data_IF_335874529814
#
_entry.id   IF_335874529814
#
_cell.length_a   1.000
_cell.length_b   1.000
_cell.length_c   1.000
_cell.angle_alpha   90.00
_cell.angle_beta   90.00
_cell.angle_gamma   90.00
#
_symmetry.space_group_name_H-M   'P 1'
#
loop_
_entity.id
_entity.type
_entity.pdbx_description
1 polymer ?
#
# COMPACT_ATOMS: atom_id res chain seq x y z
N UNK A 1 -18.38 -16.89 -37.76
CA UNK A 1 -16.99 -17.23 -38.48
C UNK A 1 -16.20 -16.21 -38.12
N UNK A 2 -15.38 -15.96 -37.74
CA UNK A 2 -14.47 -14.88 -38.18
C UNK A 2 -13.10 -14.83 -39.32
N UNK A 3 -13.19 -14.28 -39.33
CA UNK A 3 -12.20 -14.78 -40.73
C UNK A 3 -10.69 -14.55 -40.39
N UNK A 4 -9.77 -15.49 -40.44
CA UNK A 4 -8.77 -15.64 -39.87
C UNK A 4 -8.10 -14.26 -40.63
N UNK A 5 -7.58 -12.85 -39.51
CA UNK A 5 -6.83 -11.74 -39.94
C UNK A 5 -5.16 -11.95 -40.01
N UNK A 6 -4.39 -11.98 -41.08
CA UNK A 6 -3.19 -12.11 -40.83
C UNK A 6 -2.55 -10.82 -40.95
N UNK A 7 -1.63 -10.64 -39.71
CA UNK A 7 -1.30 -9.31 -38.87
C UNK A 7 0.03 -9.39 -39.52
N UNK A 8 0.75 -8.06 -40.06
CA UNK A 8 1.75 -8.59 -40.78
C UNK A 8 2.61 -7.89 -39.39
N UNK A 9 4.12 -8.68 -39.52
CA UNK A 9 5.00 -8.35 -38.52
C UNK A 9 5.61 -6.74 -38.05
N UNK A 10 5.16 -5.89 -39.41
CA UNK A 10 5.56 -4.52 -38.85
C UNK A 10 4.08 -4.08 -38.29
N UNK A 11 3.13 -4.30 -38.61
CA UNK A 11 1.91 -3.84 -37.74
C UNK A 11 1.99 -4.30 -35.86
N UNK A 12 2.34 -5.57 -36.19
CA UNK A 12 2.56 -5.79 -34.54
C UNK A 12 3.81 -5.13 -34.43
N UNK A 13 4.86 -4.95 -34.98
CA UNK A 13 6.22 -4.15 -34.36
C UNK A 13 5.66 -2.67 -33.80
N UNK A 14 4.91 -2.12 -34.61
CA UNK A 14 4.20 -0.86 -34.31
C UNK A 14 3.63 -1.04 -33.43
N UNK A 15 2.61 -1.25 -32.85
CA UNK A 15 1.76 -1.68 -32.02
C UNK A 15 2.22 -1.90 -31.00
N UNK A 16 3.77 -3.23 -30.80
CA UNK A 16 4.39 -3.05 -29.76
C UNK A 16 4.96 -1.99 -29.27
N UNK A 17 5.88 -0.87 -30.36
CA UNK A 17 6.44 0.08 -30.30
C UNK A 17 5.71 1.39 -29.01
N UNK A 18 3.83 1.31 -30.15
CA UNK A 18 3.16 2.16 -29.32
C UNK A 18 2.79 2.21 -27.96
N UNK A 19 2.34 0.44 -27.58
CA UNK A 19 2.28 -0.33 -26.39
C UNK A 19 3.33 0.24 -25.47
N UNK A 20 4.70 -0.06 -25.93
CA UNK A 20 6.08 0.43 -25.22
C UNK A 20 6.05 1.90 -24.83
N UNK A 21 5.56 2.14 -25.54
CA UNK A 21 5.66 4.01 -25.41
C UNK A 21 5.03 4.83 -24.66
N UNK A 22 3.56 4.26 -24.52
CA UNK A 22 2.65 4.25 -24.01
C UNK A 22 2.67 4.03 -22.20
N UNK A 23 3.26 3.00 -22.04
CA UNK A 23 3.78 2.14 -21.29
C UNK A 23 4.91 2.58 -20.53
N UNK A 24 5.63 2.88 -21.52
CA UNK A 24 6.61 3.89 -20.58
C UNK A 24 6.48 5.57 -20.41
N UNK A 25 5.47 6.24 -21.15
CA UNK A 25 4.82 8.11 -20.86
C UNK A 25 4.37 7.27 -19.36
N UNK A 26 3.45 6.31 -19.34
CA UNK A 26 2.69 6.44 -18.13
C UNK A 26 3.63 5.89 -16.63
N UNK A 27 4.67 5.39 -16.98
CA UNK A 27 5.34 4.42 -16.25
C UNK A 27 6.87 5.38 -15.61
N UNK A 28 6.90 6.52 -16.79
CA UNK A 28 8.32 7.28 -16.95
C UNK A 28 8.67 8.17 -15.62
N UNK A 29 7.60 8.46 -14.70
CA UNK A 29 7.27 9.53 -13.17
C UNK A 29 7.09 8.30 -12.17
N UNK A 30 7.00 6.91 -12.91
CA UNK A 30 6.31 6.05 -11.03
C UNK A 30 5.52 6.49 -10.19
N UNK A 31 4.22 7.54 -10.58
CA UNK A 31 3.37 8.04 -9.97
C UNK A 31 1.63 7.90 -10.35
N UNK A 32 0.87 7.14 -9.98
CA UNK A 32 -0.27 7.67 -10.56
C UNK A 32 -0.43 8.70 -9.68
N UNK A 33 -0.49 10.07 -10.51
CA UNK A 33 -1.01 11.47 -10.13
C UNK A 33 -2.16 11.71 -11.19
N UNK A 34 -2.83 13.02 -10.57
CA UNK A 34 -3.82 13.57 -11.39
C UNK A 34 -3.58 13.68 -13.05
N UNK A 35 -2.13 13.93 -13.38
CA UNK A 35 -1.95 14.06 -14.03
C UNK A 35 -2.00 12.83 -15.29
N UNK A 36 -1.59 11.47 -14.42
CA UNK A 36 -1.66 10.83 -15.65
C UNK A 36 -3.05 10.07 -15.79
N UNK A 37 -4.26 10.54 -14.90
CA UNK A 37 -5.54 11.04 -14.82
C UNK A 37 -6.00 11.61 -16.03
N UNK A 38 -5.42 12.86 -16.46
CA UNK A 38 -5.80 14.21 -17.47
C UNK A 38 -4.81 13.33 -18.96
N UNK A 39 -3.77 12.55 -18.62
CA UNK A 39 -3.22 11.96 -19.99
C UNK A 39 -4.44 10.79 -20.41
N UNK A 40 -5.08 10.14 -19.63
CA UNK A 40 -5.67 8.94 -19.81
C UNK A 40 -7.01 9.96 -20.53
N UNK A 41 -7.43 10.45 -19.79
CA UNK A 41 -8.65 11.56 -20.49
C UNK A 41 -8.56 12.00 -21.73
N UNK A 42 -7.25 13.50 -21.89
CA UNK A 42 -6.96 13.55 -23.32
C UNK A 42 -6.52 12.36 -24.23
N UNK A 43 -5.85 11.18 -23.72
CA UNK A 43 -5.85 10.18 -25.17
C UNK A 43 -7.22 9.81 -25.29
N UNK A 44 -8.10 9.73 -23.99
CA UNK A 44 -9.37 8.89 -24.81
C UNK A 44 -10.45 10.31 -25.22
N UNK A 45 -10.04 11.44 -25.43
CA UNK A 45 -10.24 12.76 -26.57
C UNK A 45 -10.15 12.50 -27.60
N UNK A 46 -8.44 12.48 -27.53
CA UNK A 46 -7.72 11.96 -29.04
C UNK A 46 -8.40 11.08 -29.52
N UNK A 47 -8.56 9.56 -28.96
CA UNK A 47 -9.25 8.44 -29.22
C UNK A 47 -10.80 9.01 -30.09
N UNK A 48 -11.12 9.70 -29.15
CA UNK A 48 -12.65 9.71 -29.74
C UNK A 48 -12.28 11.22 -30.77
N UNK A 49 -11.74 11.62 -31.54
CA UNK A 49 -11.59 12.90 -32.58
C UNK A 49 -10.69 11.65 -33.30
N UNK A 50 -9.72 10.81 -33.05
CA UNK A 50 -9.00 10.00 -34.15
C UNK A 50 -10.51 9.10 -34.56
N UNK A 51 -10.96 8.29 -33.84
CA UNK A 51 -12.04 7.42 -34.24
C UNK A 51 -13.05 7.96 -35.19
N UNK A 52 -13.27 9.23 -35.05
CA UNK A 52 -14.14 9.87 -36.40
C UNK A 52 -13.79 10.03 -37.18
N UNK A 53 -12.49 10.62 -37.52
CA UNK A 53 -11.58 10.33 -38.27
C UNK A 53 -10.90 8.96 -39.04
N UNK A 54 -10.73 8.35 -38.65
CA UNK A 54 -10.46 6.59 -38.73
C UNK A 54 -11.53 5.77 -39.61
N UNK A 55 -13.00 6.43 -39.59
CA UNK A 55 -13.74 5.96 -40.23
C UNK A 55 -13.78 6.17 -41.79
N UNK A 56 -12.74 6.77 -42.29
CA UNK A 56 -12.91 7.67 -43.57
C UNK A 56 -11.41 7.14 -44.25
N UNK A 57 -10.67 6.90 -43.43
CA UNK A 57 -9.25 6.58 -44.14
C UNK A 57 -8.54 5.26 -44.30
N UNK A 58 -8.97 4.44 -43.18
CA UNK A 58 -8.53 3.28 -43.05
C UNK A 58 -9.45 1.62 -43.57
N UNK A 59 -8.55 0.76 -44.04
CA UNK A 59 -9.11 -0.33 -44.25
C UNK A 59 -10.03 -1.41 -42.93
N UNK A 60 -11.24 -1.95 -43.27
CA UNK A 60 -12.00 -2.15 -42.18
C UNK A 60 -11.35 -3.15 -41.29
N UNK A 61 -10.87 -3.97 -41.98
CA UNK A 61 -9.39 -4.89 -41.13
C UNK A 61 -8.36 -4.43 -39.53
N UNK A 62 -8.31 -3.03 -40.54
CA UNK A 62 -7.10 -2.39 -39.74
C UNK A 62 -7.91 -2.12 -38.46
N UNK A 63 -9.24 -1.16 -38.68
CA UNK A 63 -9.98 -0.67 -37.63
C UNK A 63 -10.40 -1.64 -36.78
N UNK A 64 -10.92 -3.33 -36.91
CA UNK A 64 -11.01 -4.27 -36.14
C UNK A 64 -9.88 -4.38 -35.23
N UNK A 65 -8.54 -4.71 -35.64
CA UNK A 65 -7.53 -5.09 -34.73
C UNK A 65 -7.31 -4.03 -33.98
N UNK A 66 -7.71 -2.96 -34.33
CA UNK A 66 -7.21 -1.47 -33.36
C UNK A 66 -8.59 -1.34 -32.18
N UNK A 67 -9.43 -1.63 -32.76
CA UNK A 67 -10.54 -1.78 -31.87
C UNK A 67 -10.74 -2.93 -30.71
N UNK A 68 -10.17 -4.15 -31.20
CA UNK A 68 -9.82 -5.35 -30.46
C UNK A 68 -8.63 -5.03 -29.53
N UNK A 69 -7.47 -4.20 -29.65
CA UNK A 69 -6.27 -4.06 -28.97
C UNK A 69 -7.44 -2.68 -27.93
N UNK A 70 -8.04 -2.09 -28.51
CA UNK A 70 -8.70 -1.24 -27.77
C UNK A 70 -9.44 -1.75 -26.99
N UNK A 71 -10.27 -2.75 -26.88
CA UNK A 71 -11.19 -3.24 -26.25
C UNK A 71 -10.30 -3.80 -25.03
N UNK A 72 -9.47 -4.77 -25.00
CA UNK A 72 -8.64 -5.32 -24.17
C UNK A 72 -7.64 -4.32 -23.42
N UNK A 73 -7.42 -3.53 -24.18
CA UNK A 73 -6.70 -2.09 -23.15
C UNK A 73 -7.71 -1.05 -21.66
N UNK A 74 -8.95 -1.15 -22.51
CA UNK A 74 -10.16 -0.65 -21.75
C UNK A 74 -10.67 -1.92 -20.67
N UNK A 75 -11.15 -2.95 -20.92
CA UNK A 75 -11.54 -4.16 -20.30
C UNK A 75 -10.48 -4.54 -19.46
N UNK A 76 -8.48 -4.16 -19.20
CA UNK A 76 -7.96 -4.38 -18.10
C UNK A 76 -8.17 -3.25 -17.45
N UNK A 77 -8.23 -1.98 -18.25
CA UNK A 77 -8.23 -0.31 -17.02
C UNK A 77 -9.73 -0.81 -16.31
N UNK A 78 -11.14 -1.19 -16.76
CA UNK A 78 -12.01 -1.20 -16.39
C UNK A 78 -11.64 -2.52 -15.11
N UNK A 79 -11.35 -3.33 -15.31
CA UNK A 79 -10.85 -4.23 -14.70
C UNK A 79 -10.18 -3.94 -12.95
N UNK A 80 -8.96 -2.91 -13.47
CA UNK A 80 -8.40 -2.54 -12.48
C UNK A 80 -9.13 -1.71 -12.14
N UNK A 81 -10.03 -0.82 -12.36
CA UNK A 81 -11.30 0.14 -11.40
C UNK A 81 -12.04 -0.85 -10.70
N UNK A 82 -12.75 -1.58 -11.23
CA UNK A 82 -13.96 -2.51 -10.72
C UNK A 82 -13.41 -3.23 -9.73
N UNK A 83 -12.08 -3.66 -9.67
CA UNK A 83 -11.22 -4.46 -8.86
C UNK A 83 -11.08 -3.50 -7.53
N UNK A 84 -10.43 -1.85 -7.22
CA UNK A 84 -10.64 -1.36 -6.78
C UNK A 84 -11.50 -0.70 -5.93
N UNK A 85 -12.42 -0.12 -6.75
CA UNK A 85 -13.71 -0.23 -5.86
C UNK A 85 -14.33 -1.10 -4.83
N UNK A 86 -14.66 -2.50 -5.80
CA UNK A 86 -14.56 -3.33 -4.98
C UNK A 86 -13.77 -3.52 -3.62
N UNK A 87 -12.80 -3.25 -3.55
CA UNK A 87 -11.76 -3.44 -2.43
C UNK A 87 -12.28 -2.44 -1.45
N UNK A 88 -12.97 -1.19 -1.84
CA UNK A 88 -12.82 -0.23 -1.01
C UNK A 88 -14.28 -0.49 -0.17
N UNK A 89 -15.20 -1.22 -0.44
CA UNK A 89 -16.36 -1.58 0.30
C UNK A 89 -15.85 -2.70 1.14
N UNK A 90 -15.03 -3.74 1.08
CA UNK A 90 -14.81 -4.42 1.57
C UNK A 90 -13.54 -3.65 2.94
N UNK A 91 -12.87 -2.91 2.67
CA UNK A 91 -11.95 -2.37 3.85
C UNK A 91 -13.16 -1.61 4.56
N UNK A 92 -14.51 -0.46 3.73
CA UNK A 92 -15.26 -0.46 4.62
C UNK A 92 -15.64 -1.03 5.38
N UNK A 93 -16.34 -2.32 5.46
CA UNK A 93 -16.33 -3.42 6.45
C UNK A 93 -15.51 -3.39 7.49
N UNK A 94 -14.07 -3.62 7.71
CA UNK A 94 -13.29 -3.54 8.21
C UNK A 94 -13.37 -2.83 9.36
N UNK A 95 -13.48 -1.30 8.71
CA UNK A 95 -13.22 -0.25 9.25
C UNK A 95 -14.35 0.00 10.21
N UNK A 96 -15.45 -0.31 10.08
CA UNK A 96 -16.34 -0.30 10.73
C UNK A 96 -16.63 -1.23 11.66
N UNK A 97 -15.99 -2.49 11.80
CA UNK A 97 -15.80 -3.06 12.42
C UNK A 97 -14.90 -3.04 13.57
N UNK A 98 -13.64 -2.17 13.13
CA UNK A 98 -12.56 -1.67 13.88
C UNK A 98 -13.32 -0.54 14.77
N UNK A 99 -14.00 0.67 14.79
CA UNK A 99 -14.66 1.46 15.10
C UNK A 99 -15.53 0.92 16.43
N UNK A 100 -16.13 -0.42 15.93
CA UNK A 100 -16.94 -1.08 16.96
C UNK A 100 -16.30 -1.25 18.18
N UNK A 101 -15.24 -2.03 17.93
CA UNK A 101 -13.71 -2.43 18.91
C UNK A 101 -13.42 -0.86 19.17
N UNK A 102 -13.27 0.34 18.97
CA UNK A 102 -12.97 1.43 19.16
C UNK A 102 -13.73 1.65 20.52
N UNK A 103 -15.27 1.34 20.52
CA UNK A 103 -16.56 2.17 21.25
C UNK A 103 -16.63 0.79 22.22
N UNK A 104 -16.18 -0.47 22.11
CA UNK A 104 -16.23 -1.44 23.52
C UNK A 104 -15.91 -0.70 24.59
N UNK A 105 -14.57 -0.34 25.03
CA UNK A 105 -14.34 0.11 26.19
C UNK A 105 -14.78 1.05 26.84
N UNK A 106 -15.85 1.85 25.94
CA UNK A 106 -16.82 3.08 26.25
C UNK A 106 -15.28 4.01 26.93
N UNK A 107 -14.43 4.58 26.32
CA UNK A 107 -13.54 5.72 27.09
C UNK A 107 -12.25 5.10 28.28
N UNK A 108 -12.56 3.50 28.24
CA UNK A 108 -11.57 2.27 28.78
C UNK A 108 -10.34 2.69 27.97
N UNK A 109 -9.16 2.25 28.45
CA UNK A 109 -7.44 1.95 27.34
C UNK A 109 -8.04 0.91 26.59
N UNK A 110 -7.38 1.45 25.25
CA UNK A 110 -7.27 0.03 24.49
C UNK A 110 -5.69 -0.25 23.30
N UNK A 111 -5.21 -0.87 23.49
CA UNK A 111 -4.26 -1.45 23.11
C UNK A 111 -4.55 -1.26 21.27
N UNK A 112 -4.00 -0.19 20.65
CA UNK A 112 -4.71 0.20 19.37
C UNK A 112 -3.10 -0.48 18.25
N UNK A 113 -2.15 -0.70 18.76
CA UNK A 113 -1.06 -1.56 17.84
C UNK A 113 -1.36 -2.64 18.00
N UNK A 114 -1.92 -3.87 18.90
CA UNK A 114 -3.05 -4.77 18.60
C UNK A 114 -3.90 -4.85 17.48
N UNK A 115 -4.69 -3.40 17.71
CA UNK A 115 -6.10 -3.72 16.65
C UNK A 115 -5.89 -3.14 15.40
N UNK A 116 -4.68 -2.61 15.32
CA UNK A 116 -4.37 -2.51 13.87
C UNK A 116 -4.15 -3.07 13.45
N UNK A 117 -3.36 -4.33 13.98
CA UNK A 117 -2.68 -5.41 13.47
C UNK A 117 -4.24 -6.51 12.91
N UNK A 118 -4.58 -6.68 13.59
CA UNK A 118 -5.54 -7.15 13.63
C UNK A 118 -6.56 -6.69 12.43
N UNK A 119 -6.88 -5.36 12.09
CA UNK A 119 -7.61 -5.01 10.82
C UNK A 119 -7.13 -5.01 9.91
N UNK A 120 -5.27 -4.70 9.35
CA UNK A 120 -4.76 -4.97 8.43
C UNK A 120 -4.41 -6.40 7.57
N UNK A 121 -4.46 -7.14 8.92
CA UNK A 121 -4.70 -8.54 8.53
C UNK A 121 -5.54 -9.02 7.89
N UNK A 122 -6.35 -8.71 8.54
CA UNK A 122 -8.14 -9.11 8.65
C UNK A 122 -8.30 -9.10 7.15
N UNK A 123 -8.14 -7.65 6.55
CA UNK A 123 -7.91 -6.98 5.25
C UNK A 123 -7.18 -7.57 4.24
N UNK A 124 -6.11 -8.01 4.40
CA UNK A 124 -5.22 -8.94 3.63
C UNK A 124 -5.50 -10.17 3.70
N UNK A 125 -6.34 -10.71 4.67
CA UNK A 125 -6.72 -11.87 4.29
C UNK A 125 -7.24 -12.34 3.10
N UNK A 126 -8.50 -11.35 3.71
CA UNK A 126 -9.82 -10.98 2.58
C UNK A 126 -9.41 -10.57 1.30
N UNK A 127 -9.17 -9.52 1.36
CA UNK A 127 -8.49 -8.83 0.11
C UNK A 127 -7.35 -9.89 -0.95
N UNK A 128 -6.51 -10.84 -0.33
CA UNK A 128 -5.66 -11.55 -0.85
C UNK A 128 -6.39 -12.99 -1.25
N UNK A 129 -7.22 -13.48 0.05
CA UNK A 129 -7.42 -14.50 -0.41
C UNK A 129 -8.83 -15.25 -0.28
N UNK A 130 -9.72 -14.42 0.02
CA UNK A 130 -11.29 -14.46 -0.01
C UNK A 130 -11.64 -14.75 1.63
N UNK A 131 -10.98 -14.63 2.45
CA UNK A 131 -11.02 -15.22 3.71
C UNK A 131 -10.18 -14.30 4.61
N UNK A 132 -11.10 -13.89 5.86
CA UNK A 132 -10.84 -12.74 6.84
C UNK A 132 -9.96 -13.98 8.23
N UNK A 133 -8.93 -13.22 8.09
CA UNK A 133 -8.41 -14.15 9.90
C UNK A 133 -9.50 -14.00 11.06
N UNK A 134 -10.68 -13.29 10.70
CA UNK A 134 -11.49 -13.12 12.24
C UNK A 134 -10.85 -12.54 13.52
N UNK A 135 -9.84 -11.94 13.51
CA UNK A 135 -9.41 -11.15 14.48
C UNK A 135 -9.65 -9.63 15.27
N UNK A 136 -10.45 -8.96 14.08
CA UNK A 136 -10.99 -8.28 14.60
C UNK A 136 -12.52 -8.18 15.53
N UNK A 137 -13.02 -9.74 15.11
CA UNK A 137 -14.48 -10.04 15.27
C UNK A 137 -13.24 -11.14 16.88
N UNK A 138 -12.65 -11.75 16.98
CA UNK A 138 -12.32 -12.53 18.01
C UNK A 138 -11.53 -12.00 19.30
N UNK A 139 -11.15 -10.59 18.79
CA UNK A 139 -10.27 -10.13 19.88
C UNK A 139 -8.70 -10.58 20.25
N UNK A 140 -8.74 -11.95 19.39
CA UNK A 140 -7.56 -12.85 19.55
C UNK A 140 -6.55 -13.30 18.22
N UNK A 141 -5.43 -13.04 19.18
CA UNK A 141 -4.23 -13.16 17.82
C UNK A 141 -4.53 -14.42 17.33
N UNK A 142 -4.45 -14.23 15.92
CA UNK A 142 -3.97 -15.63 15.13
C UNK A 142 -2.63 -15.87 15.84
N UNK A 143 -2.43 -17.96 16.08
CA UNK A 143 -1.73 -18.17 15.98
C UNK A 143 -0.30 -17.67 14.73
N UNK A 144 -0.69 -17.20 13.55
CA UNK A 144 0.79 -16.77 12.70
C UNK A 144 1.26 -15.55 13.23
N UNK A 145 0.48 -15.22 13.82
CA UNK A 145 0.42 -13.39 13.77
C UNK A 145 1.78 -12.92 14.86
N UNK A 146 1.90 -13.89 16.33
CA UNK A 146 2.72 -14.01 16.84
C UNK A 146 3.95 -14.94 16.21
N UNK A 147 4.15 -16.03 15.46
CA UNK A 147 5.26 -16.29 15.15
C UNK A 147 5.61 -15.66 13.60
N UNK A 148 4.99 -15.08 12.55
CA UNK A 148 5.56 -14.35 11.98
C UNK A 148 6.37 -12.47 12.77
N UNK A 149 5.80 -11.99 13.92
CA UNK A 149 6.90 -11.10 14.33
C UNK A 149 7.63 -11.93 15.09
N UNK A 150 8.02 -13.21 15.74
CA UNK A 150 8.69 -13.72 16.07
C UNK A 150 9.53 -14.27 15.27
N UNK A 151 9.32 -14.47 13.89
CA UNK A 151 10.68 -14.72 12.83
C UNK A 151 11.16 -13.29 12.20
N UNK A 152 10.08 -12.45 12.42
CA UNK A 152 10.73 -10.89 11.94
C UNK A 152 12.12 -10.57 12.50
N UNK A 153 11.48 -10.74 13.90
CA UNK A 153 13.08 -10.62 14.48
C UNK A 153 14.26 -11.35 14.65
N UNK A 154 13.90 -12.61 14.12
CA UNK A 154 14.96 -13.81 13.76
C UNK A 154 15.63 -13.12 12.43
N UNK A 155 14.82 -12.57 11.14
CA UNK A 155 15.35 -12.81 9.88
C UNK A 155 16.23 -11.42 10.48
N UNK A 156 16.11 -10.22 10.81
CA UNK A 156 16.98 -8.93 11.71
C UNK A 156 18.29 -9.54 12.02
N UNK A 157 18.61 -10.52 12.97
CA UNK A 157 19.81 -10.54 13.75
C UNK A 157 20.00 -11.93 12.70
N UNK A 158 19.90 -13.13 11.89
CA UNK A 158 20.39 -13.48 11.49
C UNK A 158 19.92 -14.04 10.20
N UNK A 159 20.36 -14.36 9.21
CA UNK A 159 19.40 -14.29 8.20
C UNK A 159 19.50 -15.85 7.29
N UNK A 160 20.44 -16.72 8.34
CA UNK A 160 20.74 -17.65 7.89
C UNK A 160 21.00 -19.48 8.84
N UNK A 161 20.52 -19.39 9.87
CA UNK A 161 21.49 -20.54 10.77
C UNK A 161 19.92 -20.77 11.80
N UNK A 162 18.96 -19.90 12.36
CA UNK A 162 18.18 -20.24 13.66
C UNK A 162 16.66 -20.59 13.44
N UNK A 163 16.37 -19.81 12.64
CA UNK A 163 14.85 -19.82 12.71
C UNK A 163 13.73 -20.66 11.72
N UNK A 164 13.67 -22.21 11.99
CA UNK A 164 13.61 -22.92 11.18
C UNK A 164 12.31 -23.92 11.61
N UNK A 165 12.17 -23.87 12.58
CA UNK A 165 10.87 -24.50 13.51
C UNK A 165 9.71 -23.28 13.00
N UNK A 166 9.68 -22.22 13.88
CA UNK A 166 8.50 -21.13 13.74
C UNK A 166 8.14 -20.45 12.01
N UNK A 167 9.42 -20.43 11.38
CA UNK A 167 9.39 -20.40 9.84
C UNK A 167 8.50 -21.19 9.01
N UNK A 168 8.72 -22.72 9.94
CA UNK A 168 8.26 -23.70 8.82
C UNK A 168 6.53 -23.86 9.85
N UNK A 169 6.30 -23.30 10.87
CA UNK A 169 5.13 -23.15 11.28
C UNK A 169 4.19 -22.06 10.16
N UNK A 170 4.53 -21.02 10.00
CA UNK A 170 4.32 -20.25 8.86
C UNK A 170 4.23 -20.23 7.73
N UNK A 171 5.41 -21.28 7.35
CA UNK A 171 5.07 -21.74 5.89
C UNK A 171 3.78 -23.04 5.73
N UNK A 172 3.79 -23.77 6.30
CA UNK A 172 2.75 -24.52 6.60
C UNK A 172 1.22 -23.69 6.37
N UNK A 173 1.44 -22.62 7.51
CA UNK A 173 -0.08 -21.71 7.55
C UNK A 173 -0.01 -21.36 5.60
N UNK A 174 0.71 -20.63 5.39
CA UNK A 174 1.00 -20.31 3.90
C UNK A 174 0.53 -20.75 2.88
N UNK A 175 1.02 -22.47 2.63
CA UNK A 175 0.97 -22.95 1.61
C UNK A 175 -0.54 -23.92 2.28
N UNK A 176 -1.46 -23.85 3.53
CA UNK A 176 -2.80 -24.38 3.34
C UNK A 176 -3.60 -23.18 2.68
N UNK A 177 -3.03 -21.76 2.73
CA UNK A 177 -4.04 -20.67 2.20
C UNK A 177 -3.84 -20.47 0.58
N UNK A 178 -2.44 -21.41 0.10
CA UNK A 178 -2.58 -21.25 -0.99
C UNK A 178 -3.18 -22.61 -1.55
N UNK A 179 -2.97 -23.70 -0.55
CA UNK A 179 -4.02 -25.12 -1.12
C UNK A 179 -5.40 -24.50 -1.33
N UNK A 180 -5.87 -23.81 -0.50
CA UNK A 180 -7.52 -23.94 -0.18
C UNK A 180 -7.90 -22.53 -1.58
N UNK A 181 -7.22 -21.76 -1.73
CA UNK A 181 -7.24 -20.93 -3.18
C UNK A 181 -7.17 -21.31 -4.45
N UNK A 182 -6.20 -22.67 -4.30
CA UNK A 182 -6.16 -23.46 -6.00
C UNK A 182 -7.59 -24.33 -5.24
N UNK A 183 -7.80 -24.35 -4.71
CA UNK A 183 -9.10 -25.66 -4.65
C UNK A 183 -10.38 -24.84 -4.97
N UNK A 184 -10.24 -23.86 -4.15
CA UNK A 184 -11.67 -22.90 -4.17
C UNK A 184 -11.17 -21.44 -4.76
N UNK A 185 -12.32 -21.42 -6.18
CA UNK A 185 -12.75 -20.04 -6.84
C UNK A 185 -13.25 -18.89 -6.22
N UNK A 186 -12.84 -17.49 -5.47
CA UNK A 186 -13.59 -16.78 -4.94
C UNK A 186 -14.78 -16.45 -5.75
N UNK A 187 -15.52 -15.67 -5.37
CA UNK A 187 -17.16 -15.35 -6.45
C UNK A 187 -16.47 -14.09 -6.81
N UNK A 188 -16.16 -13.71 -5.70
CA UNK A 188 -15.16 -11.87 -6.82
C UNK A 188 -13.93 -12.20 -6.56
N UNK A 189 -13.28 -11.78 -7.47
CA UNK A 189 -11.55 -11.40 -7.95
C UNK A 189 -10.70 -10.82 -6.64
N UNK A 190 -9.87 -11.59 -6.22
CA UNK A 190 -9.36 -11.06 -4.65
C UNK A 190 -7.68 -10.89 -5.69
N UNK A 191 -6.95 -10.45 -5.10
CA UNK A 191 -5.33 -10.54 -5.76
C UNK A 191 -4.67 -11.70 -6.01
N UNK A 192 -5.16 -12.79 -5.46
CA UNK A 192 -4.03 -14.39 -5.26
C UNK A 192 -5.00 -14.66 -6.73
N UNK A 193 -6.35 -14.66 -6.97
CA UNK A 193 -6.83 -15.22 -8.24
C UNK A 193 -5.78 -14.42 -9.88
N UNK A 194 -5.31 -13.51 -9.72
CA UNK A 194 -4.36 -12.79 -10.44
C UNK A 194 -3.10 -13.50 -10.42
N UNK A 195 -2.75 -13.79 -9.74
CA UNK A 195 -1.28 -14.47 -9.12
C UNK A 195 -1.42 -15.62 -9.66
N UNK A 196 -2.38 -16.49 -9.25
CA UNK A 196 -3.08 -18.11 -9.86
C UNK A 196 -2.76 -17.76 -11.27
N UNK A 197 -3.83 -17.10 -11.65
CA UNK A 197 -4.16 -17.14 -12.70
C UNK A 197 -2.81 -17.20 -14.07
N UNK A 198 -2.18 -16.15 -13.46
CA UNK A 198 -0.91 -15.86 -14.43
C UNK A 198 0.37 -17.28 -14.30
N UNK A 199 0.00 -17.77 -13.18
CA UNK A 199 1.37 -19.00 -12.66
C UNK A 199 0.69 -20.31 -13.73
N UNK A 200 -0.95 -20.27 -13.68
CA UNK A 200 -1.41 -21.91 -14.16
C UNK A 200 -0.93 -21.32 -16.46
N UNK A 201 -0.95 -20.02 -16.20
CA UNK A 201 -0.10 -20.18 -18.05
C UNK A 201 0.91 -20.87 -18.07
N UNK A 202 1.45 -21.41 -17.35
CA UNK A 202 2.82 -22.60 -17.14
C UNK A 202 2.16 -23.84 -16.96
N UNK A 203 2.06 -24.43 -18.09
CA UNK A 203 1.49 -25.74 -17.97
C UNK A 203 2.30 -26.81 -17.73
N UNK A 204 3.56 -26.32 -16.99
CA UNK A 204 4.59 -27.55 -16.47
C UNK A 204 5.13 -26.60 -14.95
N UNK A 205 4.69 -25.78 -14.20
CA UNK A 205 5.13 -25.70 -13.24
C UNK A 205 6.83 -26.18 -12.90
N UNK A 206 7.95 -25.45 -12.61
CA UNK A 206 9.07 -26.16 -12.13
C UNK A 206 8.96 -25.85 -10.24
N UNK A 207 9.78 -27.31 -9.43
CA UNK A 207 9.54 -26.74 -8.12
C UNK A 207 9.51 -25.33 -8.00
N UNK A 208 10.67 -24.40 -8.46
CA UNK A 208 11.13 -23.08 -8.05
C UNK A 208 9.53 -22.16 -8.57
N UNK A 209 8.80 -22.55 -9.41
CA UNK A 209 7.58 -21.50 -9.53
C UNK A 209 6.47 -22.10 -8.17
N UNK A 210 6.33 -23.80 -7.78
CA UNK A 210 5.50 -23.30 -6.91
C UNK A 210 5.94 -22.99 -5.29
N UNK A 211 6.95 -23.10 -5.08
CA UNK A 211 7.71 -22.24 -4.17
C UNK A 211 7.94 -20.98 -4.39
N UNK A 212 7.88 -20.02 -5.61
CA UNK A 212 7.52 -18.53 -6.06
C UNK A 212 5.97 -18.38 -5.28
N UNK A 213 5.31 -19.22 -6.02
CA UNK A 213 3.75 -18.81 -5.63
C UNK A 213 3.42 -18.66 -4.18
N UNK A 214 4.54 -19.93 -3.66
CA UNK A 214 3.78 -19.77 -1.67
C UNK A 214 4.67 -18.33 -1.47
N UNK A 215 5.93 -17.88 -1.92
CA UNK A 215 6.67 -16.67 -1.87
C UNK A 215 5.92 -15.38 -1.81
N UNK A 216 5.21 -15.60 -2.91
CA UNK A 216 4.08 -14.78 -3.15
C UNK A 216 2.84 -14.11 -2.08
N UNK A 217 2.43 -15.18 -1.94
CA UNK A 217 1.02 -15.47 -0.69
C UNK A 217 1.75 -15.35 0.42
N UNK A 218 3.23 -15.50 1.10
CA UNK A 218 3.83 -14.86 2.30
C UNK A 218 4.16 -13.23 2.13
N UNK A 219 4.45 -12.78 1.21
CA UNK A 219 4.67 -11.42 0.63
C UNK A 219 3.65 -10.22 0.69
N UNK A 220 2.48 -10.99 0.40
CA UNK A 220 1.18 -10.11 0.92
C UNK A 220 0.69 -10.51 1.72
N UNK A 221 0.80 -11.50 2.50
CA UNK A 221 0.62 -10.99 4.03
C UNK A 221 1.15 -10.42 5.14
N UNK A 222 2.14 -10.13 4.91
CA UNK A 222 3.49 -9.64 5.52
C UNK A 222 3.20 -8.23 5.29
N UNK A 223 3.25 -8.02 4.10
CA UNK A 223 4.06 -6.71 3.21
C UNK A 223 2.61 -6.05 2.91
N UNK A 224 1.71 -6.32 3.16
CA UNK A 224 -0.12 -5.65 3.08
C UNK A 224 -0.47 -5.37 4.25
N UNK A 225 0.04 -5.91 5.48
CA UNK A 225 -0.42 -5.97 6.35
C UNK A 225 0.75 -5.16 7.81
N UNK A 226 1.88 -5.66 7.95
CA UNK A 226 2.20 -4.96 9.23
C UNK A 226 2.75 -3.74 8.83
N UNK A 227 2.84 -3.07 7.29
CA UNK A 227 3.14 -2.07 7.15
C UNK A 227 2.32 -0.50 7.41
N UNK A 228 1.00 -1.41 7.10
CA UNK A 228 0.15 -0.53 7.50
C UNK A 228 -0.74 -0.37 9.06
N UNK A 229 -0.03 -1.47 9.69
CA UNK A 229 -0.53 -1.30 10.54
C UNK A 229 0.69 -0.20 12.07
N UNK A 230 1.76 -0.86 11.41
CA UNK A 230 2.79 0.08 11.95
C UNK A 230 2.59 2.05 11.58
N UNK A 231 1.97 2.62 10.60
CA UNK A 231 1.88 3.19 10.11
C UNK A 231 0.63 3.90 10.90
N UNK A 232 -0.52 3.00 10.86
CA UNK A 232 -0.92 3.33 11.90
C UNK A 232 -1.15 4.15 13.79
N UNK A 233 -0.80 2.88 13.76
CA UNK A 233 0.18 3.04 14.99
C UNK A 233 1.14 4.50 15.38
N UNK A 234 1.62 4.55 15.01
CA UNK A 234 3.27 6.01 14.87
C UNK A 234 1.93 6.89 14.51
N UNK A 235 0.65 7.11 13.37
CA UNK A 235 0.23 8.13 13.55
C UNK A 235 -0.80 8.33 14.54
N UNK A 236 -1.29 6.95 15.06
CA UNK A 236 -1.75 7.54 15.94
C UNK A 236 -1.34 8.14 17.62
N UNK A 237 -0.09 7.64 17.50
CA UNK A 237 0.62 7.87 19.04
C UNK A 237 0.82 9.47 18.57
N UNK A 238 1.23 9.90 17.54
CA UNK A 238 1.69 11.34 17.10
C UNK A 238 0.37 12.45 17.64
N UNK A 239 -0.95 11.66 17.18
CA UNK A 239 -2.24 12.44 17.84
C UNK A 239 -2.45 12.45 19.40
N UNK A 240 -2.02 11.40 19.90
CA UNK A 240 -2.13 11.54 21.03
C UNK A 240 -0.64 12.52 21.59
N UNK A 241 0.35 13.02 21.24
CA UNK A 241 1.07 13.76 21.75
C UNK A 241 0.86 15.45 21.04
N UNK A 242 0.47 15.29 19.98
CA UNK A 242 0.35 16.42 19.43
C UNK A 242 -1.23 17.00 19.28
N UNK A 243 -2.29 17.72 20.30
CA UNK A 243 -3.74 17.99 20.03
C UNK A 243 -3.77 18.29 19.59
N UNK A 244 -2.38 19.67 19.17
CA UNK A 244 -3.03 21.07 18.45
C UNK A 244 -3.36 20.64 16.87
N UNK A 245 -2.42 19.20 16.45
CA UNK A 245 -2.12 19.09 15.16
C UNK A 245 -3.48 17.95 15.20
N UNK A 246 -3.69 17.56 15.59
CA UNK A 246 -5.13 16.46 16.16
C UNK A 246 -6.13 17.19 15.60
N UNK A 247 -6.32 18.44 16.36
CA UNK A 247 -7.68 19.38 16.18
C UNK A 247 -7.64 19.97 15.05
N UNK A 248 -6.48 20.07 14.44
CA UNK A 248 -6.62 21.01 12.52
C UNK A 248 -6.94 20.01 11.65
N UNK A 249 -6.38 18.57 12.22
CA UNK A 249 -7.36 17.28 11.47
C UNK A 249 -8.59 17.12 11.23
N UNK A 250 -9.01 17.37 12.82
CA UNK A 250 -10.21 16.93 13.13
C UNK A 250 -11.24 18.23 12.42
N UNK A 251 -10.95 19.41 11.78
CA UNK A 251 -11.76 20.12 11.73
C UNK A 251 -11.84 20.04 10.12
N UNK A 252 -10.70 19.90 9.14
CA UNK A 252 -10.74 19.52 7.94
C UNK A 252 -11.48 18.25 7.67
N UNK A 253 -11.33 17.11 8.37
CA UNK A 253 -12.42 15.96 8.49
C UNK A 253 -13.86 16.46 8.55
N UNK A 254 -14.05 16.96 9.75
CA UNK A 254 -15.69 17.92 9.79
C UNK A 254 -15.84 18.56 8.85
N UNK A 255 -15.51 19.37 8.27
CA UNK A 255 -15.50 20.27 7.16
C UNK A 255 -16.09 19.12 6.23
N UNK A 256 -15.29 18.39 5.81
CA UNK A 256 -15.68 17.36 4.71
C UNK A 256 -16.81 16.87 4.91
N UNK A 257 -17.20 16.05 5.89
CA UNK A 257 -18.81 15.14 6.00
C UNK A 257 -19.72 16.34 6.02
N UNK A 258 -19.42 17.50 6.99
CA UNK A 258 -20.49 18.54 6.72
C UNK A 258 -20.91 18.85 5.27
N UNK A 259 -19.76 19.24 4.00
CA UNK A 259 -20.65 18.82 2.88
C UNK A 259 -20.93 17.68 2.23
N UNK A 260 -20.30 16.25 2.27
CA UNK A 260 -20.60 15.50 1.80
C UNK A 260 -21.72 14.60 2.46
N UNK A 261 -22.65 15.14 4.08
CA UNK A 261 -23.33 14.47 4.46
C UNK A 261 -24.24 14.70 3.68
N UNK A 262 -24.66 15.07 2.57
CA UNK A 262 -25.98 14.96 1.60
C UNK A 262 -26.37 13.56 1.25
N UNK A 263 -25.15 12.93 1.25
CA UNK A 263 -25.08 11.53 0.81
C UNK A 263 -24.18 10.55 1.64
N UNK A 264 -25.41 9.38 2.52
CA UNK A 264 -24.47 8.55 3.24
C UNK A 264 -23.42 7.40 2.23
N UNK A 265 -23.21 7.46 0.91
CA UNK A 265 -22.41 6.98 0.08
C UNK A 265 -21.55 8.03 -0.55
N UNK A 266 -20.00 7.99 0.59
CA UNK A 266 -19.07 9.23 -0.06
C UNK A 266 -18.12 8.25 -0.70
N UNK A 267 -17.37 8.21 -1.54
CA UNK A 267 -16.15 7.44 -2.36
C UNK A 267 -14.85 7.21 -1.39
N UNK A 268 -14.11 6.58 -1.22
CA UNK A 268 -13.04 6.40 0.06
C UNK A 268 -12.13 7.38 -0.72
N UNK A 269 -11.74 7.05 -2.10
CA UNK A 269 -10.52 7.98 -3.02
C UNK A 269 -11.09 9.83 -2.84
N UNK A 270 -12.45 9.97 -2.49
CA UNK A 270 -12.39 11.58 -1.64
C UNK A 270 -11.59 12.59 -0.48
N UNK A 271 -11.27 11.03 0.03
CA UNK A 271 -10.10 11.48 1.52
C UNK A 271 -9.31 11.59 0.87
N UNK A 272 -8.80 10.91 -0.44
CA UNK A 272 -7.27 11.53 -0.52
C UNK A 272 -6.94 13.32 -1.11
N UNK A 273 -8.07 13.73 -1.27
CA UNK A 273 -8.12 15.08 -1.87
C UNK A 273 -7.90 15.65 -0.41
N UNK A 274 -8.08 15.55 0.87
CA UNK A 274 -7.76 16.16 2.27
C UNK A 274 -5.92 16.39 2.48
N UNK A 275 -5.74 17.95 2.15
CA UNK A 275 -4.26 18.34 2.18
C UNK A 275 -4.16 18.08 3.46
N UNK A 276 -4.46 18.36 4.60
CA UNK A 276 -3.70 17.89 6.39
C UNK A 276 -3.94 16.54 6.58
N UNK A 277 -4.88 15.96 5.97
CA UNK A 277 -5.07 14.43 6.08
C UNK A 277 -3.94 13.89 5.63
N UNK A 278 -3.35 14.22 4.00
CA UNK A 278 -2.44 13.48 3.80
C UNK A 278 -0.88 14.21 4.41
N UNK A 279 -0.53 15.36 4.45
CA UNK A 279 0.45 15.66 5.05
C UNK A 279 0.96 15.46 6.49
N UNK A 280 -0.30 14.66 7.34
CA UNK A 280 0.15 14.09 8.83
C UNK A 280 0.80 12.39 8.22
N UNK A 281 -0.11 12.25 7.36
CA UNK A 281 -0.20 10.40 7.01
C UNK A 281 1.78 10.88 6.22
N UNK A 282 2.16 11.62 5.69
CA UNK A 282 3.49 11.92 5.17
C UNK A 282 4.74 12.47 6.33
N UNK A 283 4.10 13.30 6.97
CA UNK A 283 4.83 13.15 8.31
C UNK A 283 4.88 12.10 9.18
N UNK A 284 4.10 11.37 9.26
CA UNK A 284 4.18 10.10 10.36
C UNK A 284 5.28 9.30 9.00
N UNK A 285 4.95 9.10 8.00
CA UNK A 285 5.90 7.96 7.21
C UNK A 285 7.53 8.45 7.10
N UNK A 286 6.94 9.71 7.51
CA UNK A 286 9.04 10.18 7.17
C UNK A 286 9.61 10.10 8.42
N UNK A 287 8.85 10.19 9.68
CA UNK A 287 9.56 9.77 10.82
C UNK A 287 9.27 8.70 11.60
N UNK A 288 8.51 7.83 10.64
CA UNK A 288 8.23 6.28 10.89
C UNK A 288 8.04 5.65 10.08
N UNK A 289 9.30 5.33 9.02
CA UNK A 289 9.08 4.79 7.86
C UNK A 289 9.09 3.25 8.10
N UNK A 290 7.71 2.38 7.96
CA UNK A 290 7.84 1.09 7.86
C UNK A 290 8.84 0.13 7.52
N UNK A 291 9.55 0.33 6.49
CA UNK A 291 11.02 -0.41 6.03
C UNK A 291 11.97 0.90 6.86
N UNK A 292 12.50 0.99 7.64
CA UNK A 292 13.13 2.20 8.30
C UNK A 292 14.91 1.74 7.91
N UNK A 293 15.05 0.45 7.66
CA UNK A 293 16.72 0.32 7.15
C UNK A 293 16.99 0.26 5.74
N UNK A 294 15.58 0.94 4.80
CA UNK A 294 15.65 0.81 3.46
C UNK A 294 15.41 -0.45 2.94
N UNK A 295 15.07 -0.84 1.35
CA UNK A 295 15.16 -1.70 1.01
C UNK A 295 16.73 -2.04 0.09
N UNK A 296 17.11 -2.94 -0.39
CA UNK A 296 18.11 -3.75 -0.87
C UNK A 296 18.22 -3.07 -2.33
N UNK A 297 19.37 -2.53 -3.05
CA UNK A 297 19.14 -2.34 -4.53
C UNK A 297 20.94 -3.44 -4.44
N UNK A 298 20.85 -3.34 -5.82
CA UNK A 298 22.10 -4.42 -6.31
C UNK A 298 22.43 -3.15 -7.34
N UNK A 299 24.11 -3.39 -7.39
CA UNK A 299 24.40 -2.32 -8.51
C UNK A 299 24.61 -3.13 -9.83
N UNK A 300 24.76 -3.10 -11.26
CA UNK A 300 25.24 -3.91 -12.06
C UNK A 300 26.16 -4.05 -11.97
N UNK A 301 26.67 -5.09 -12.87
CA UNK A 301 27.94 -6.32 -12.84
C UNK A 301 29.37 -5.40 -13.18
N UNK A 302 29.40 -4.45 -14.06
CA UNK A 302 29.96 -3.51 -14.00
C UNK A 302 30.50 -2.24 -13.28
N UNK A 303 30.08 -2.50 -12.19
CA UNK A 303 29.66 -1.39 -10.99
C UNK A 303 29.33 0.08 -11.55
N UNK A 304 29.02 0.93 -10.81
CA UNK A 304 28.45 2.38 -10.76
C UNK A 304 29.18 3.43 -9.74
N UNK A 305 29.20 4.43 -10.53
CA UNK A 305 29.42 5.67 -9.64
C UNK A 305 28.52 6.18 -9.24
N UNK A 306 28.51 6.85 -7.65
CA UNK A 306 27.59 7.05 -6.72
C UNK A 306 28.21 8.61 -6.43
N UNK A 307 27.50 9.83 -6.50
CA UNK A 307 28.73 10.63 -6.34
C UNK A 307 30.31 10.50 -6.52
N UNK A 308 30.69 11.43 -5.40
CA UNK A 308 32.60 10.56 -5.73
C UNK A 308 33.29 8.94 -5.47
N UNK A 309 32.14 8.24 -5.20
CA UNK A 309 32.53 6.72 -5.16
C UNK A 309 32.14 5.81 -5.88
N UNK A 310 33.14 5.05 -6.35
CA UNK A 310 32.64 4.02 -7.24
C UNK A 310 32.62 2.65 -6.12
N UNK A 311 31.70 2.08 -6.82
CA UNK A 311 30.78 0.98 -6.16
C UNK A 311 31.26 -0.29 -7.27
N UNK A 312 31.71 -1.27 -6.72
CA UNK A 312 32.08 -2.10 -7.57
C UNK A 312 30.47 -3.00 -8.17
N UNK A 313 31.08 -3.88 -8.91
CA UNK A 313 29.27 -4.69 -9.51
C UNK A 313 29.02 -5.92 -8.43
N UNK A 314 27.93 -5.88 -8.96
CA UNK A 314 27.12 -7.05 -7.72
C UNK A 314 27.04 -6.70 -6.43
N UNK A 315 27.10 -5.45 -5.84
CA UNK A 315 27.01 -4.97 -4.73
C UNK A 315 25.68 -4.54 -4.31
N UNK A 316 25.37 -5.00 -3.15
CA UNK A 316 23.95 -5.21 -2.30
C UNK A 316 24.34 -3.50 -1.57
N UNK A 317 23.42 -2.56 -1.81
CA UNK A 317 23.42 -1.03 -1.49
C UNK A 317 22.04 -1.00 -0.51
N UNK A 318 22.00 -0.55 0.20
CA UNK A 318 20.98 -0.18 1.18
C UNK A 318 20.78 1.57 1.09
N UNK A 319 19.60 2.36 1.01
CA UNK A 319 19.24 3.25 1.82
C UNK A 319 18.84 3.87 2.96
N UNK A 320 19.38 3.89 4.22
CA UNK A 320 18.48 4.23 5.49
C UNK A 320 17.81 4.89 5.45
N UNK A 321 16.70 4.89 4.97
CA UNK A 321 15.56 6.12 4.99
C UNK A 321 15.16 6.79 6.46
N UNK A 322 14.94 5.51 7.29
CA UNK A 322 14.84 6.23 8.56
C UNK A 322 15.74 7.61 9.24
N UNK A 323 17.14 7.37 8.70
CA UNK A 323 18.57 8.30 9.20
C UNK A 323 17.71 9.73 8.21
N UNK A 324 18.09 9.26 6.64
CA UNK A 324 18.06 10.05 5.87
C UNK A 324 16.53 11.38 5.81
N UNK A 325 15.32 10.66 6.54
CA UNK A 325 14.58 11.17 6.89
C UNK A 325 14.77 12.21 7.97
N UNK A 326 15.75 12.15 9.01
CA UNK A 326 15.78 13.00 10.13
C UNK A 326 17.13 14.13 9.99
N UNK A 327 17.74 13.71 8.86
CA UNK A 327 19.19 14.55 8.12
C UNK A 327 18.32 16.15 7.91
N UNK A 328 19.21 17.22 8.99
CA UNK A 328 19.21 18.42 9.19
C UNK A 328 19.38 19.01 7.41
N UNK A 329 20.01 18.51 6.72
CA UNK A 329 20.71 18.83 5.12
C UNK A 329 19.16 18.92 4.30
N UNK A 330 18.56 17.76 4.23
CA UNK A 330 17.44 17.34 4.09
C UNK A 330 15.89 17.92 4.18
N UNK A 331 15.82 17.63 5.53
CA UNK A 331 14.70 18.04 6.85
C UNK A 331 15.18 18.93 7.69
N UNK A 332 15.17 20.21 7.53
CA UNK A 332 15.41 21.13 8.93
C UNK A 332 14.86 20.35 10.05
N UNK A 333 14.95 20.55 11.47
CA UNK A 333 14.28 19.81 12.47
C UNK A 333 13.67 18.70 12.36
N UNK A 334 14.32 17.56 11.74
CA UNK A 334 13.97 16.55 11.21
C UNK A 334 12.90 15.52 12.22
N UNK A 335 13.55 16.04 13.64
CA UNK A 335 13.28 14.93 14.62
C UNK A 335 11.52 15.49 14.77
N UNK A 336 11.40 16.41 14.38
CA UNK A 336 9.84 16.79 14.77
C UNK A 336 8.66 16.75 14.02
N UNK A 337 7.67 16.13 14.32
CA UNK A 337 6.26 15.80 13.93
C UNK A 337 5.89 17.34 12.84
N UNK A 338 5.87 18.07 11.86
CA UNK A 338 5.36 19.16 11.58
C UNK A 338 4.74 18.84 10.62
N UNK A 339 3.06 18.56 10.44
CA UNK A 339 2.69 18.31 9.43
C UNK A 339 2.41 19.46 8.20
N UNK A 340 2.68 20.98 8.58
CA UNK A 340 2.90 21.93 7.81
C UNK A 340 4.28 21.44 6.97
N UNK A 341 5.09 20.88 7.23
CA UNK A 341 6.02 20.70 6.07
C UNK A 341 5.66 20.49 4.82
N UNK A 342 4.24 19.85 4.84
CA UNK A 342 4.07 19.25 3.44
C UNK A 342 2.99 19.94 2.84
N UNK A 343 2.58 21.07 3.60
CA UNK A 343 1.98 22.28 3.05
C UNK A 343 2.31 24.24 3.49
N UNK A 344 2.61 24.05 4.38
CA UNK A 344 2.78 25.77 4.72
C UNK A 344 3.80 26.18 5.43
N UNK A 345 4.95 24.93 5.13
CA UNK A 345 6.01 25.78 6.01
C UNK A 345 7.12 24.70 5.25
N UNK A 346 7.02 24.94 3.50
CA UNK A 346 7.52 23.98 2.56
C UNK A 346 9.36 23.93 2.81
N UNK A 347 9.71 25.42 3.02
CA UNK A 347 11.06 25.64 3.46
C UNK A 347 11.84 24.30 4.27
N UNK A 348 10.69 23.85 5.58
CA UNK A 348 11.11 22.94 6.19
C UNK A 348 11.53 21.42 5.15
N UNK A 349 11.40 21.43 3.62
CA UNK A 349 11.64 20.42 3.27
C UNK A 349 12.88 21.06 2.18
N UNK A 350 14.01 21.04 2.16
CA UNK A 350 15.63 21.07 1.37
C UNK A 350 15.38 20.26 0.17
N UNK A 351 15.21 19.01 0.45
CA UNK A 351 15.46 17.83 -0.13
C UNK A 351 14.58 16.44 0.06
N UNK A 352 13.34 16.04 -0.77
CA UNK A 352 12.42 15.33 -0.75
C UNK A 352 12.80 13.96 -1.19
N UNK A 353 13.73 13.70 -1.65
CA UNK A 353 14.17 12.69 -2.29
C UNK A 353 14.36 11.57 -1.28
N UNK A 354 14.90 12.05 -0.30
CA UNK A 354 14.67 10.52 0.78
C UNK A 354 13.74 10.17 1.26
N UNK A 355 12.55 11.15 1.01
CA UNK A 355 11.63 10.19 1.68
C UNK A 355 10.47 9.43 0.65
N UNK A 356 10.82 8.20 0.31
CA UNK A 356 10.38 7.40 -0.07
C UNK A 356 9.73 6.13 0.49
N UNK A 357 8.50 6.03 1.15
CA UNK A 357 7.96 4.97 2.17
C UNK A 357 7.64 3.96 1.42
N UNK A 358 7.07 4.47 -0.32
CA UNK A 358 7.01 3.52 -1.31
C UNK A 358 7.54 3.02 -1.93
N UNK A 359 8.74 3.06 -1.30
CA UNK A 359 10.05 2.93 -2.69
C UNK A 359 9.76 3.71 -4.28
N UNK A 360 10.47 3.70 -5.07
CA UNK A 360 10.70 4.23 -6.71
C UNK A 360 11.31 2.95 -7.39
N UNK A 361 10.95 3.23 -8.72
CA UNK A 361 11.01 2.88 -9.84
C UNK A 361 10.49 1.51 -9.77
N UNK A 362 11.11 0.70 -11.05
CA UNK A 362 10.39 -0.56 -11.13
C UNK A 362 10.07 -1.32 -10.21
N UNK A 363 10.57 -1.65 -8.93
CA UNK A 363 10.32 -2.06 -7.81
C UNK A 363 9.65 -1.14 -6.50
N UNK A 364 8.64 -0.10 -6.89
CA UNK A 364 8.24 0.33 -6.31
C UNK A 364 6.79 -0.45 -5.46
N UNK A 365 6.40 0.30 -4.45
CA UNK A 365 5.34 -0.82 -3.52
C UNK A 365 3.87 -0.67 -4.41
N UNK A 366 3.35 -1.96 -4.78
CA UNK A 366 2.16 -2.39 -5.67
C UNK A 366 1.12 -1.86 -4.97
N UNK A 367 1.01 -2.21 -3.30
CA UNK A 367 -0.07 -1.75 -2.47
C UNK A 367 0.25 -0.27 -2.11
N UNK A 368 0.30 0.44 -2.75
CA UNK A 368 0.38 2.05 -1.93
C UNK A 368 -0.88 2.89 -2.44
N UNK A 369 -1.75 2.35 -2.95
CA UNK A 369 -3.15 2.94 -3.15
C UNK A 369 -4.21 2.25 -2.08
N UNK A 370 -3.82 0.84 -1.99
CA UNK A 370 -4.94 0.18 -0.88
C UNK A 370 -3.95 0.88 0.81
N UNK A 371 -2.69 0.76 1.01
CA UNK A 371 -2.67 1.14 2.16
C UNK A 371 -2.75 2.30 2.23
N UNK A 372 -2.38 3.37 1.60
CA UNK A 372 -3.20 4.36 1.59
C UNK A 372 -4.64 4.97 1.66
N UNK A 373 -5.62 3.99 1.26
CA UNK A 373 -6.94 4.08 1.74
C UNK A 373 -7.13 3.65 3.03
N UNK A 374 -6.79 2.62 3.57
CA UNK A 374 -7.01 2.00 4.71
C UNK A 374 -6.47 3.15 6.00
N UNK A 375 -5.43 3.94 5.81
CA UNK A 375 -4.45 4.70 6.47
C UNK A 375 -5.65 5.89 6.77
N UNK A 376 -5.85 6.23 5.91
CA UNK A 376 -7.10 7.42 5.48
C UNK A 376 -8.26 7.46 5.78
N UNK A 377 -8.84 5.95 5.83
CA UNK A 377 -10.14 5.75 6.18
C UNK A 377 -10.14 5.90 7.31
N UNK A 378 -9.45 5.42 8.33
CA UNK A 378 -9.00 4.84 9.84
C UNK A 378 -9.03 6.57 10.10
N UNK A 379 -8.07 6.50 9.78
CA UNK A 379 -7.82 8.09 10.36
C UNK A 379 -8.59 9.00 10.44
N UNK A 380 -9.48 9.58 9.37
CA UNK A 380 -10.45 10.44 8.97
C UNK A 380 -11.73 9.59 10.46
N UNK A 381 -12.51 8.42 9.66
CA UNK A 381 -13.15 8.32 10.89
C UNK A 381 -13.09 8.07 12.26
N UNK A 382 -12.24 7.49 12.28
CA UNK A 382 -11.61 8.17 14.00
C UNK A 382 -11.36 9.40 14.43
N UNK A 383 -10.86 10.42 13.74
CA UNK A 383 -10.46 12.32 13.77
C UNK A 383 -12.30 12.00 13.79
N UNK A 384 -12.90 11.80 13.38
CA UNK A 384 -14.30 12.48 13.08
C UNK A 384 -15.14 12.16 14.56
N UNK A 385 -15.21 10.64 15.00
CA UNK A 385 -15.73 10.80 15.42
C UNK A 385 -14.83 10.75 17.33
N UNK A 386 -13.57 10.51 17.52
CA UNK A 386 -12.86 10.80 18.86
C UNK A 386 -11.85 11.50 18.70
N UNK A 387 -12.00 11.92 20.09
CA UNK A 387 -10.55 12.96 20.43
C UNK A 387 -9.58 11.39 21.15
N UNK A 388 -8.72 11.39 21.34
CA UNK A 388 -7.37 10.33 21.45
C UNK A 388 -6.86 11.18 22.43
N UNK A 389 -6.12 10.31 23.40
CA UNK A 389 -4.82 10.45 24.21
C UNK A 389 -4.11 9.48 24.67
N UNK A 390 -3.15 9.45 25.32
CA UNK A 390 -2.40 8.21 25.55
C UNK A 390 -3.47 8.05 26.96
N UNK A 391 -3.00 6.42 26.90
CA UNK A 391 -3.80 5.73 28.31
C UNK A 391 -3.02 6.34 29.55
N UNK A 392 -3.75 6.25 30.82
CA UNK A 392 -3.01 6.01 32.13
C UNK A 392 -1.85 5.21 32.09
N UNK A 393 -0.31 6.04 32.20
CA UNK A 393 1.01 4.35 32.73
C UNK A 393 1.18 4.18 31.01
N UNK A 394 0.75 4.90 29.91
CA UNK A 394 1.34 5.17 29.04
C UNK A 394 1.83 5.97 28.55
N UNK A 395 3.62 6.07 28.08
CA UNK A 395 4.88 7.11 27.83
C UNK A 395 4.93 6.90 26.79
N UNK A 396 5.48 8.59 26.02
CA UNK A 396 6.32 8.75 25.53
C UNK A 396 7.57 7.45 25.27
N UNK A 397 8.18 7.69 26.16
CA UNK A 397 10.03 6.59 26.03
C UNK A 397 9.50 5.21 26.18
N UNK A 398 8.34 4.48 26.57
CA UNK A 398 7.66 3.51 26.91
C UNK A 398 7.74 3.08 24.97
N UNK A 399 7.11 3.94 24.64
CA UNK A 399 6.93 3.86 22.66
C UNK A 399 8.02 3.40 22.31
N UNK A 400 8.78 4.91 22.45
CA UNK A 400 10.00 5.12 21.39
C UNK A 400 10.98 4.06 21.63
N UNK A 401 11.17 3.40 23.14
CA UNK A 401 12.31 2.40 23.03
C UNK A 401 11.77 1.08 23.14
N UNK A 402 10.73 1.07 23.06
CA UNK A 402 10.15 -0.60 22.61
C UNK A 402 10.26 -0.79 20.85
N UNK A 403 10.54 0.58 19.71
CA UNK A 403 10.38 0.47 18.56
C UNK A 403 11.60 -0.35 17.97
N UNK A 404 11.53 -1.09 17.21
CA UNK A 404 12.08 -2.60 16.99
C UNK A 404 12.55 -2.22 15.50
N UNK A 405 13.13 -2.15 14.70
CA UNK A 405 13.54 -2.54 13.06
C UNK A 405 13.98 -4.35 12.96
N UNK A 406 12.72 -4.39 12.44
CA UNK A 406 12.51 -5.84 12.51
C UNK A 406 12.52 -6.47 11.22
N UNK A 407 13.38 -5.90 9.97
CA UNK A 407 12.88 -5.66 8.24
C UNK A 407 11.62 -4.98 8.28
N UNK A 408 10.22 -5.43 8.77
CA UNK A 408 9.61 -3.74 9.00
C UNK A 408 9.24 -3.35 10.67
N UNK A 409 8.95 -2.01 10.80
CA UNK A 409 9.29 -1.58 12.16
C UNK A 409 8.08 -1.97 13.07
N UNK A 410 8.55 -2.71 13.96
CA UNK A 410 7.85 -3.62 15.23
C UNK A 410 7.21 -2.74 16.14
N UNK A 411 6.17 -2.42 16.15
CA UNK A 411 5.79 -1.08 16.96
C UNK A 411 5.73 -2.21 18.93
N UNK A 412 5.85 -0.92 19.63
CA UNK A 412 5.47 -1.67 20.99
C UNK A 412 4.28 -1.42 21.11
N UNK A 413 3.57 -2.30 22.18
CA UNK A 413 2.14 -1.67 22.63
C UNK A 413 2.02 0.19 22.44
N UNK A 414 0.45 0.18 22.27
CA UNK A 414 0.06 1.50 22.30
C UNK A 414 -1.14 1.60 22.96
N UNK A 415 -1.52 1.90 24.36
CA UNK A 415 -2.52 2.25 24.91
C UNK A 415 -3.03 3.57 24.55
N UNK A 416 -3.94 3.84 24.31
CA UNK A 416 -4.82 4.76 23.83
C UNK A 416 -6.49 4.66 24.86
N UNK A 417 -7.13 5.94 24.83
CA UNK A 417 -8.46 6.22 25.68
C UNK A 417 -8.80 7.41 24.52
N UNK A 418 -9.98 6.73 23.95
CA UNK A 418 -11.07 7.04 22.54
C UNK A 418 -12.24 8.09 23.53
N UNK A 419 -12.12 9.21 23.52
CA UNK A 419 -13.83 9.84 24.15
C UNK A 419 -14.03 10.60 23.00
N UNK A 420 -15.80 9.95 22.35
CA UNK A 420 -16.60 10.67 21.77
C UNK A 420 -16.29 12.00 21.68
N UNK A 421 -16.57 12.63 20.62
CA UNK A 421 -17.48 13.79 19.81
C UNK A 421 -18.04 14.26 19.96
N UNK A 422 -18.56 15.86 20.81
CA UNK A 422 -19.99 16.15 20.87
C UNK A 422 -20.54 16.78 19.56
#
# INVERSE_FOLDING_TARGET
>A
MMPNLTVSREELGACFAAGVFLHLAVFRYGEWDAHSFTLLEVAAFVKAVLSLFVYEVLAESTIDSIQHVMFWVSAAIVGLFSTLRDYEARVAAYTDELLCAVDRPKGQKLDVSKWFNYYSFDIMGDLAFGNSFNMLKDGKDSYFLSTTHTNMVLIGIFSATIGRWEYQRFQRFVRGLVRTRIENEPHVPDVFHWILSDYNTNHKPTWQDKENLVGDASLIVVAGSDTTAATLTCLFYHFALHPEVYKKLQKEVDDFFANEATSDDWESSSLGKLQYLQAVIDESLRLFPPVASGLQRQTPPQGVQIGDRWIPGNTIVMTPTYTLCRDPRTFPRGDEFIPERWTTQRELVKDATPNAPFSVGRFSCVGKQLGLNEVRRVTALIAHRYNVALAPGQTKEAFLSGIRDNFTLATPKLELTFSRRS
#
